data_IF_188754278898
#
_entry.id   IF_188754278898
#
_cell.length_a   1.000
_cell.length_b   1.000
_cell.length_c   1.000
_cell.angle_alpha   90.00
_cell.angle_beta   90.00
_cell.angle_gamma   90.00
#
_symmetry.space_group_name_H-M   'P 1'
#
loop_
_entity.id
_entity.type
_entity.pdbx_description
1 polymer ?
#
# COMPACT_ATOMS: atom_id res chain seq x y z
N UNK A 1 -3.77 27.39 4.23
CA UNK A 1 -3.31 26.08 4.68
C UNK A 1 -5.16 25.29 5.05
N UNK A 2 -4.59 24.53 4.05
CA UNK A 2 -6.26 23.93 4.25
C UNK A 2 -5.54 22.48 5.08
N UNK A 3 -6.70 22.28 5.86
CA UNK A 3 -6.29 20.77 6.57
C UNK A 3 -5.40 20.90 8.01
N UNK A 4 -5.08 21.50 9.07
CA UNK A 4 -4.33 20.98 10.04
C UNK A 4 -4.18 19.82 10.89
N UNK A 5 -5.51 18.93 10.89
CA UNK A 5 -5.90 17.48 11.74
C UNK A 5 -7.15 16.94 10.61
N UNK A 6 -6.62 15.89 10.71
CA UNK A 6 -7.87 14.72 10.02
C UNK A 6 -8.28 13.79 10.84
N UNK A 7 -9.58 13.19 10.61
CA UNK A 7 -9.55 11.94 11.11
C UNK A 7 -10.40 10.82 10.65
N UNK A 8 -9.48 9.69 10.84
CA UNK A 8 -10.28 8.75 10.17
C UNK A 8 -11.69 8.26 11.19
N UNK A 9 -12.42 7.60 9.95
CA UNK A 9 -13.79 7.12 10.66
C UNK A 9 -14.07 5.82 9.93
N UNK A 10 -14.90 5.31 11.18
CA UNK A 10 -15.02 4.27 10.75
C UNK A 10 -16.79 3.83 11.42
N UNK A 11 -17.86 3.32 10.98
CA UNK A 11 -18.89 3.43 11.64
C UNK A 11 -19.67 4.27 12.58
N UNK A 12 -19.21 5.36 12.36
CA UNK A 12 -19.85 6.25 12.85
C UNK A 12 -18.46 6.71 14.27
N UNK A 13 -17.60 5.94 14.24
CA UNK A 13 -16.62 5.77 15.29
C UNK A 13 -15.13 6.90 15.23
N UNK A 14 -14.51 7.32 15.67
CA UNK A 14 -13.11 7.94 15.38
C UNK A 14 -12.09 6.80 15.55
N UNK A 15 -11.16 6.51 14.99
CA UNK A 15 -10.65 4.86 14.92
C UNK A 15 -9.23 5.61 14.95
N UNK A 16 -8.65 6.69 13.92
CA UNK A 16 -7.18 7.92 14.28
C UNK A 16 -7.78 9.09 14.12
N UNK A 17 -6.61 10.00 14.24
CA UNK A 17 -6.84 11.38 14.32
C UNK A 17 -5.15 11.98 14.26
N UNK A 18 -5.37 12.94 13.47
CA UNK A 18 -4.02 13.38 13.53
C UNK A 18 -3.35 14.57 12.34
N UNK A 19 -2.26 15.06 12.34
CA UNK A 19 -1.97 15.51 11.19
C UNK A 19 -1.79 14.41 9.72
N UNK A 20 -2.00 15.02 8.33
CA UNK A 20 -1.31 14.21 7.28
C UNK A 20 -0.04 13.16 8.09
N UNK A 21 1.04 13.74 7.73
CA UNK A 21 2.30 13.07 7.86
C UNK A 21 2.22 12.13 9.32
N UNK A 22 1.61 12.38 10.33
CA UNK A 22 1.54 11.58 11.59
C UNK A 22 0.50 10.17 10.87
N UNK A 23 -0.43 10.28 10.21
CA UNK A 23 -1.37 9.28 9.58
C UNK A 23 -0.63 8.52 8.80
N UNK A 24 0.06 8.95 7.72
CA UNK A 24 1.31 8.55 7.05
C UNK A 24 2.08 7.59 7.66
N UNK A 25 2.80 8.28 8.36
CA UNK A 25 3.79 7.56 9.40
C UNK A 25 3.44 5.91 9.60
N UNK A 26 2.05 6.00 10.00
CA UNK A 26 1.83 4.77 10.74
C UNK A 26 1.50 3.25 9.68
N UNK A 27 1.34 3.87 8.05
CA UNK A 27 1.97 2.82 6.99
C UNK A 27 3.12 1.75 7.37
N UNK A 28 3.20 0.99 6.93
CA UNK A 28 3.98 0.32 7.13
C UNK A 28 5.10 0.21 5.98
N UNK A 29 5.24 1.53 5.20
CA UNK A 29 6.57 1.25 4.18
C UNK A 29 5.85 2.74 3.82
N UNK A 30 7.21 4.00 3.38
CA UNK A 30 7.68 5.08 2.58
C UNK A 30 6.43 5.33 1.27
N UNK A 31 6.74 4.72 0.76
CA UNK A 31 6.29 4.53 -0.94
C UNK A 31 5.43 2.93 -0.88
N UNK A 32 4.63 3.33 -2.21
CA UNK A 32 3.89 2.01 -2.28
C UNK A 32 4.13 1.37 -4.27
N UNK A 33 4.39 0.41 -4.42
CA UNK A 33 4.78 -0.50 -5.89
C UNK A 33 3.38 -0.45 -5.92
N UNK A 34 2.72 -0.62 -6.94
CA UNK A 34 1.76 -1.20 -8.03
C UNK A 34 2.23 -1.63 -9.00
N UNK A 35 1.95 -2.82 -8.69
CA UNK A 35 2.39 -4.43 -9.68
C UNK A 35 1.50 -4.82 -10.52
N UNK A 36 1.57 -5.11 -11.77
CA UNK A 36 0.79 -5.83 -12.76
C UNK A 36 1.67 -7.47 -12.99
N UNK A 37 1.29 -8.50 -13.29
CA UNK A 37 2.13 -9.47 -13.55
C UNK A 37 1.19 -10.53 -14.15
N UNK A 38 1.41 -11.09 -14.83
CA UNK A 38 0.80 -12.60 -14.82
C UNK A 38 0.74 -13.75 -14.46
N UNK A 39 1.59 -13.73 -13.10
CA UNK A 39 1.77 -14.83 -12.21
C UNK A 39 1.67 -13.93 -10.99
N UNK A 40 0.78 -13.19 -10.37
CA UNK A 40 0.36 -12.56 -9.86
C UNK A 40 1.08 -13.06 -7.94
N UNK A 41 0.68 -14.72 -7.63
CA UNK A 41 1.24 -15.22 -6.22
C UNK A 41 2.74 -15.36 -6.25
N UNK A 42 3.69 -15.26 -7.61
CA UNK A 42 4.99 -15.18 -7.61
C UNK A 42 5.47 -13.92 -7.32
N UNK A 43 4.97 -12.58 -7.58
CA UNK A 43 4.91 -11.40 -6.72
C UNK A 43 4.93 -11.61 -5.82
N UNK A 44 4.13 -11.86 -5.35
CA UNK A 44 3.62 -11.77 -3.93
C UNK A 44 4.67 -12.60 -3.06
N UNK A 45 4.93 -13.62 -3.32
CA UNK A 45 6.20 -14.68 -2.56
C UNK A 45 7.30 -13.64 -2.65
N UNK A 46 7.75 -13.31 -3.62
CA UNK A 46 8.79 -12.57 -4.10
C UNK A 46 9.06 -11.36 -3.44
N UNK A 47 7.97 -10.31 -2.92
CA UNK A 47 7.81 -9.20 -1.82
C UNK A 47 7.99 -9.55 -0.53
N UNK A 48 7.33 -10.83 0.06
CA UNK A 48 7.14 -11.17 1.17
C UNK A 48 8.55 -11.71 1.26
N UNK A 49 9.59 -12.00 0.22
CA UNK A 49 10.86 -13.02 1.22
C UNK A 49 12.04 -11.63 0.89
N UNK A 50 11.62 -10.38 0.31
CA UNK A 50 12.19 -9.22 0.70
C UNK A 50 11.81 -8.33 1.37
N UNK A 51 10.92 -8.70 2.45
CA UNK A 51 10.10 -8.18 3.82
C UNK A 51 9.69 -7.10 3.33
N UNK A 52 8.67 -6.96 1.47
CA UNK A 52 8.15 -6.08 2.17
C UNK A 52 6.54 -6.39 2.23
N UNK A 53 6.02 -5.67 2.72
CA UNK A 53 4.29 -5.91 3.01
C UNK A 53 3.54 -5.72 1.45
N UNK A 54 2.49 -6.74 1.82
CA UNK A 54 1.95 -6.72 0.46
C UNK A 54 0.37 -6.74 0.72
N UNK A 55 -0.21 -5.61 0.16
CA UNK A 55 -1.48 -5.50 0.26
C UNK A 55 -2.23 -5.80 -1.18
N UNK A 56 -3.74 -6.19 -1.26
CA UNK A 56 -4.35 -6.30 -2.44
C UNK A 56 -5.87 -5.43 -2.08
N UNK A 57 -5.65 -4.26 -3.27
CA UNK A 57 -6.95 -3.53 -3.00
C UNK A 57 -7.36 -3.08 -4.33
N UNK A 58 -8.87 -3.27 -4.72
CA UNK A 58 -9.29 -2.39 -5.97
C UNK A 58 -8.67 -3.64 -7.43
N UNK A 59 -8.54 -4.72 -6.94
CA UNK A 59 -7.88 -5.54 -7.91
C UNK A 59 -6.37 -5.10 -8.34
N UNK A 60 -5.23 -4.19 -7.36
CA UNK A 60 -3.93 -4.20 -7.96
C UNK A 60 -3.59 -4.81 -6.34
N UNK A 61 -2.00 -5.25 -6.67
CA UNK A 61 -1.12 -5.16 -5.59
C UNK A 61 -0.40 -4.36 -5.25
N UNK A 62 -0.31 -4.19 -4.20
CA UNK A 62 0.10 -2.82 -3.53
C UNK A 62 1.41 -3.53 -2.35
N UNK A 63 2.72 -3.35 -2.89
CA UNK A 63 3.89 -3.75 -2.21
C UNK A 63 4.40 -2.14 -1.62
N UNK A 64 4.54 -2.34 0.06
CA UNK A 64 5.13 -1.08 0.49
C UNK A 64 6.15 -1.46 0.54
N UNK A 65 7.05 -0.45 0.41
CA UNK A 65 8.48 -0.28 -0.01
C UNK A 65 9.24 0.40 1.58
N UNK A 66 10.34 -0.09 2.11
CA UNK A 66 10.60 0.57 3.18
C UNK A 66 11.48 1.90 3.08
N UNK A 67 11.36 2.44 1.89
CA UNK A 67 12.26 3.65 1.67
C UNK A 67 11.58 3.77 0.12
N UNK A 68 12.03 4.71 -0.70
CA UNK A 68 11.41 5.19 -2.25
C UNK A 68 12.88 4.30 -2.76
N UNK A 69 12.59 3.36 -3.83
CA UNK A 69 12.99 2.67 -4.74
C UNK A 69 12.36 3.22 -5.93
N UNK A 70 14.08 3.78 -6.76
CA UNK A 70 13.80 3.79 -8.27
C UNK A 70 12.97 2.68 -8.82
N UNK A 71 12.64 3.04 -9.95
CA UNK A 71 11.61 2.23 -10.78
C UNK A 71 12.44 0.86 -11.36
N UNK A 72 14.03 0.80 -11.44
CA UNK A 72 14.68 0.07 -11.67
C UNK A 72 15.30 -0.90 -10.80
N UNK A 73 15.48 -0.83 -9.44
CA UNK A 73 15.59 -1.24 -8.38
C UNK A 73 14.39 -2.29 -8.13
N UNK A 74 13.10 -1.66 -8.21
CA UNK A 74 12.19 -2.23 -8.21
C UNK A 74 11.94 -3.48 -9.14
N UNK A 75 12.40 -3.03 -10.24
CA UNK A 75 11.99 -4.30 -11.25
C UNK A 75 12.84 -5.00 -11.34
N UNK A 76 14.53 -5.26 -10.85
CA UNK A 76 15.54 -5.73 -10.42
C UNK A 76 15.17 -6.69 -9.23
N UNK A 77 14.58 -6.03 -8.39
CA UNK A 77 14.02 -6.67 -6.81
C UNK A 77 12.83 -8.00 -7.27
N UNK A 78 12.62 -7.87 -8.11
CA UNK A 78 11.12 -8.28 -8.64
C UNK A 78 11.61 -9.51 -9.95
N UNK A 79 12.57 -9.48 -10.34
CA UNK A 79 13.38 -10.09 -11.23
C UNK A 79 12.76 -11.79 -11.41
N UNK A 80 12.30 -12.20 -12.86
CA UNK A 80 11.79 -13.70 -12.70
C UNK A 80 10.30 -13.99 -12.23
N UNK A 81 9.67 -12.83 -11.93
CA UNK A 81 7.98 -13.02 -11.76
C UNK A 81 7.20 -12.35 -12.67
N UNK A 82 7.66 -12.16 -14.11
CA UNK A 82 7.09 -11.46 -15.32
C UNK A 82 5.90 -10.28 -15.02
N UNK A 83 6.34 -9.01 -14.57
CA UNK A 83 6.03 -8.10 -13.75
C UNK A 83 5.87 -7.49 -15.71
N UNK A 84 4.14 -7.10 -15.89
CA UNK A 84 3.84 -6.22 -16.58
C UNK A 84 4.02 -4.99 -16.31
N UNK A 85 3.48 -4.63 -15.76
CA UNK A 85 3.32 -3.12 -15.34
C UNK A 85 4.16 -2.89 -13.95
N UNK A 86 4.57 -1.29 -13.61
CA UNK A 86 4.90 -1.13 -12.36
C UNK A 86 4.55 0.31 -11.73
N UNK A 87 4.31 1.28 -11.30
CA UNK A 87 4.12 2.73 -10.90
C UNK A 87 4.28 2.24 -9.53
N UNK A 88 5.04 3.79 -9.10
CA UNK A 88 5.64 3.72 -7.70
C UNK A 88 5.24 5.07 -7.49
N UNK A 89 4.18 5.29 -6.20
CA UNK A 89 3.95 6.20 -5.87
C UNK A 89 4.61 6.86 -3.50
N UNK A 90 4.36 7.75 -3.12
CA UNK A 90 4.40 8.44 -1.94
C UNK A 90 3.08 7.70 -1.46
N UNK A 91 3.19 6.91 0.02
CA UNK A 91 2.72 6.40 0.59
C UNK A 91 0.98 7.91 1.30
N UNK A 92 -0.08 7.23 0.48
CA UNK A 92 -1.33 8.09 0.74
C UNK A 92 -2.07 8.06 1.96
N UNK A 93 -3.13 9.13 1.96
CA UNK A 93 -4.39 9.00 3.08
C UNK A 93 -5.05 7.75 3.15
N UNK A 94 -5.22 7.33 1.46
CA UNK A 94 -5.79 5.82 1.21
C UNK A 94 -5.34 4.74 2.13
N UNK A 95 -4.17 4.72 1.33
CA UNK A 95 -3.20 3.51 2.25
C UNK A 95 -3.22 3.69 3.83
N UNK A 96 -3.06 4.58 4.37
CA UNK A 96 -2.83 4.86 5.39
C UNK A 96 -4.81 4.74 6.74
N UNK A 97 -5.47 4.77 5.21
CA UNK A 97 -6.92 4.30 6.21
C UNK A 97 -7.21 3.13 5.92
N UNK A 98 -6.37 2.16 4.61
CA UNK A 98 -6.79 1.02 4.45
C UNK A 98 -6.09 0.02 5.74
N UNK A 99 -4.90 0.74 6.33
CA UNK A 99 -4.05 0.08 7.28
C UNK A 99 -4.77 0.37 8.40
N UNK A 100 -4.89 1.34 8.76
CA UNK A 100 -5.35 1.67 9.89
C UNK A 100 -7.02 1.36 10.48
N UNK A 101 -8.05 1.14 9.46
CA UNK A 101 -9.29 1.01 9.56
C UNK A 101 -9.70 -0.24 9.15
N UNK A 102 -9.02 -1.15 8.22
CA UNK A 102 -9.11 -1.99 7.42
C UNK A 102 -9.97 -2.35 6.31
N UNK A 103 -10.20 -3.09 5.64
CA UNK A 103 -11.10 -3.27 4.92
C UNK A 103 -12.54 -3.45 5.28
N UNK A 104 -13.44 -3.39 4.22
CA UNK A 104 -15.11 -3.38 4.76
C UNK A 104 -15.11 -5.19 4.76
N UNK A 105 -15.49 -5.58 5.30
CA UNK A 105 -15.55 -7.16 4.99
C UNK A 105 -17.16 -7.40 4.43
N UNK A 106 -17.90 -6.03 3.92
CA UNK A 106 -18.98 -5.98 3.41
C UNK A 106 -18.68 -5.77 1.97
N UNK A 107 -17.47 -5.28 1.43
CA UNK A 107 -17.19 -5.26 0.14
C UNK A 107 -16.55 -6.62 -0.13
N UNK A 108 -16.10 -7.20 0.71
CA UNK A 108 -15.74 -8.59 -0.20
C UNK A 108 -17.08 -9.34 -0.42
N UNK A 109 -18.09 -9.76 -0.51
CA UNK A 109 -19.08 -10.28 -0.54
C UNK A 109 -20.08 -9.77 -1.80
N UNK A 110 -19.48 -8.64 -2.93
CA UNK A 110 -20.16 -8.22 -3.86
C UNK A 110 -20.09 -8.78 -4.76
#
# INVERSE_FOLDING_TARGET
RLCSRVALMRNGQVVAAGSVPELLARTPGQAVAKVQATNEEAIMQRAINLGWPVRHHAGEIRLFLPHPLSLREIIDALDGTNVSAVSVQPVTLEDAYLELVGEDPSTVLG
#
